data_IF_732389716844
#
_entry.id   IF_732389716844
#
_cell.length_a   1.000
_cell.length_b   1.000
_cell.length_c   1.000
_cell.angle_alpha   90.00
_cell.angle_beta   90.00
_cell.angle_gamma   90.00
#
_symmetry.space_group_name_H-M   'P 1'
#
loop_
_entity.id
_entity.type
_entity.pdbx_description
1 polymer ?
#
# COMPACT_ATOMS: atom_id res chain seq x y z
N UNK A 1 20.46 8.29 2.02
CA UNK A 1 19.59 8.27 3.05
C UNK A 1 18.23 8.79 2.30
N UNK A 2 18.16 9.67 1.40
CA UNK A 2 16.86 10.18 0.60
C UNK A 2 16.42 8.80 -0.22
N UNK A 3 17.28 7.83 -0.33
CA UNK A 3 16.76 6.89 -1.26
C UNK A 3 15.50 6.10 -0.50
N UNK A 4 15.77 5.54 0.78
CA UNK A 4 14.72 5.20 1.69
C UNK A 4 13.83 6.06 1.79
N UNK A 5 13.79 6.91 2.14
CA UNK A 5 12.62 8.12 2.16
C UNK A 5 11.77 8.24 0.88
N UNK A 6 12.72 8.00 -0.44
CA UNK A 6 11.96 8.43 -1.91
C UNK A 6 11.16 7.00 -2.23
N UNK A 7 11.67 5.64 -1.73
CA UNK A 7 10.88 4.53 -1.59
C UNK A 7 9.24 4.39 -1.02
N UNK A 8 9.92 4.85 0.03
CA UNK A 8 8.59 4.93 1.65
C UNK A 8 7.39 6.26 0.72
N UNK A 9 7.81 6.94 -0.13
CA UNK A 9 6.61 7.80 -0.09
C UNK A 9 6.07 7.34 -1.35
N UNK A 10 6.96 6.62 -2.77
CA UNK A 10 6.27 6.02 -3.49
C UNK A 10 5.67 4.27 -3.48
N UNK A 11 5.59 3.79 -2.15
CA UNK A 11 5.35 2.76 -1.30
C UNK A 11 3.94 3.35 -1.19
N UNK A 12 3.84 4.34 -0.27
CA UNK A 12 2.38 5.37 0.25
C UNK A 12 1.22 5.44 -1.13
N UNK A 13 1.61 6.36 -1.61
CA UNK A 13 1.84 8.04 -2.59
C UNK A 13 1.48 6.89 -3.53
N UNK A 14 1.80 5.94 -4.08
CA UNK A 14 1.72 5.90 -5.90
C UNK A 14 0.95 4.19 -5.45
N UNK A 15 1.61 3.49 -4.81
CA UNK A 15 1.47 1.82 -4.52
C UNK A 15 -0.02 1.58 -3.74
N UNK A 16 -0.10 1.97 -2.23
CA UNK A 16 -0.78 1.70 -1.62
C UNK A 16 -2.23 3.03 -1.78
N UNK A 17 -2.06 4.09 -2.31
CA UNK A 17 -3.29 4.27 -2.88
C UNK A 17 -3.38 4.11 -4.40
N UNK A 18 -2.53 3.31 -5.32
CA UNK A 18 -3.25 2.44 -6.32
C UNK A 18 -4.55 1.21 -6.19
N UNK A 19 -3.87 1.04 -5.45
CA UNK A 19 -4.12 -1.14 -4.80
C UNK A 19 -5.93 0.21 -4.12
N UNK A 20 -5.91 1.15 -3.06
CA UNK A 20 -7.27 1.46 -2.46
C UNK A 20 -8.01 2.00 -3.66
N UNK A 21 -7.47 2.58 -4.96
CA UNK A 21 -8.45 2.85 -6.00
C UNK A 21 -8.96 1.14 -6.74
N UNK A 22 -8.27 0.78 -6.90
CA UNK A 22 -8.14 -0.70 -6.97
C UNK A 22 -9.49 -1.34 -6.38
N UNK A 23 -9.13 -1.25 -5.52
CA UNK A 23 -10.44 -2.05 -4.55
C UNK A 23 -11.56 -0.99 -4.57
N UNK A 24 -11.81 0.20 -4.49
CA UNK A 24 -12.81 0.70 -4.29
C UNK A 24 -13.72 0.55 -6.22
N UNK A 25 -12.78 0.28 -6.92
CA UNK A 25 -13.26 -0.31 -8.34
C UNK A 25 -13.73 -1.41 -8.48
N UNK A 26 -13.47 -2.35 -7.62
CA UNK A 26 -13.66 -3.95 -7.89
C UNK A 26 -15.27 -3.79 -7.95
N UNK A 27 -16.44 -3.05 -6.91
CA UNK A 27 -17.88 -3.02 -6.75
C UNK A 27 -18.08 -1.48 -7.69
N UNK A 28 -17.42 -1.18 -8.10
CA UNK A 28 -17.90 -0.27 -9.29
C UNK A 28 -19.52 -1.22 -10.57
N UNK A 29 -18.71 -2.25 -10.90
CA UNK A 29 -19.06 -2.66 -11.46
C UNK A 29 -21.42 -3.32 -11.42
N UNK A 30 -21.17 -3.67 -10.35
CA UNK A 30 -22.27 -4.06 -9.18
C UNK A 30 -23.00 -2.78 -9.36
N UNK A 31 -22.39 -1.66 -8.36
CA UNK A 31 -23.13 -0.44 -8.19
C UNK A 31 -23.62 -0.05 -9.60
N UNK A 32 -22.80 0.21 -10.35
CA UNK A 32 -23.40 1.25 -11.45
C UNK A 32 -24.21 0.36 -12.66
N UNK A 33 -23.57 -1.02 -13.00
CA UNK A 33 -24.83 -1.59 -13.81
C UNK A 33 -25.38 -2.94 -13.50
N UNK A 34 -25.27 -2.87 -12.16
CA UNK A 34 -26.17 -3.90 -11.73
C UNK A 34 -25.91 -5.59 -12.32
N UNK A 35 -24.82 -6.07 -12.46
CA UNK A 35 -23.67 -7.00 -13.23
C UNK A 35 -24.88 -8.35 -12.54
N UNK A 36 -24.80 -8.59 -11.37
CA UNK A 36 -25.85 -9.64 -10.42
C UNK A 36 -27.03 -9.46 -11.30
N UNK A 37 -27.88 -8.69 -11.71
CA UNK A 37 -28.78 -8.83 -12.65
C UNK A 37 -28.79 -9.63 -13.98
N UNK A 38 -27.80 -9.52 -14.65
CA UNK A 38 -27.44 -9.80 -15.62
C UNK A 38 -27.30 -11.11 -15.86
N UNK A 39 -26.43 -11.88 -14.84
CA UNK A 39 -26.72 -12.96 -14.43
C UNK A 39 -28.11 -13.92 -14.20
N UNK A 40 -28.87 -13.79 -13.59
CA UNK A 40 -30.03 -13.82 -13.66
C UNK A 40 -31.52 -14.32 -14.59
N UNK A 41 -30.35 -14.24 -15.71
CA UNK A 41 -30.93 -14.81 -16.92
C UNK A 41 -30.60 -15.86 -17.72
N UNK A 42 -29.17 -16.82 -17.26
CA UNK A 42 -28.39 -17.15 -17.52
C UNK A 42 -27.64 -18.57 -16.83
N UNK A 43 -27.19 -17.70 -15.37
CA UNK A 43 -27.29 -18.91 -14.21
C UNK A 43 -27.01 -18.20 -13.42
N UNK A 44 -25.98 -18.45 -11.94
CA UNK A 44 -26.33 -17.38 -11.05
C UNK A 44 -25.16 -16.59 -10.19
N UNK A 45 -25.36 -16.05 -10.09
CA UNK A 45 -24.48 -14.45 -9.43
C UNK A 45 -23.15 -14.66 -9.13
N UNK A 46 -23.71 -15.83 -7.71
CA UNK A 46 -22.85 -16.70 -6.44
C UNK A 46 -21.45 -16.37 -6.74
N UNK A 47 -21.01 -16.91 -7.89
CA UNK A 47 -19.33 -16.99 -7.81
C UNK A 47 -18.66 -15.58 -8.72
N UNK A 48 -19.41 -14.91 -8.87
CA UNK A 48 -19.11 -14.07 -9.51
C UNK A 48 -18.66 -12.58 -8.27
N UNK A 49 -20.01 -12.76 -6.95
CA UNK A 49 -19.91 -12.29 -6.24
C UNK A 49 -18.94 -12.26 -5.00
N UNK A 50 -18.86 -13.86 -4.81
CA UNK A 50 -17.37 -14.45 -4.01
C UNK A 50 -16.19 -14.09 -5.05
N UNK A 51 -15.84 -13.73 -5.66
CA UNK A 51 -14.85 -13.63 -6.81
C UNK A 51 -14.66 -12.13 -6.51
N UNK A 52 -15.76 -10.96 -6.60
CA UNK A 52 -15.55 -9.76 -6.89
C UNK A 52 -15.02 -9.58 -4.96
N UNK A 53 -15.72 -10.06 -3.82
CA UNK A 53 -15.19 -9.77 -2.56
C UNK A 53 -13.99 -10.34 -2.24
N UNK A 54 -13.47 -11.44 -2.84
CA UNK A 54 -12.27 -11.59 -2.72
C UNK A 54 -11.38 -10.63 -3.18
N UNK A 55 -11.24 -10.38 -4.54
CA UNK A 55 -10.48 -9.44 -5.36
C UNK A 55 -10.26 -8.31 -4.06
N UNK A 56 -11.64 -7.40 -3.76
CA UNK A 56 -11.65 -6.40 -3.12
C UNK A 56 -10.26 -6.85 -1.45
N UNK A 57 -10.83 -7.91 -0.92
CA UNK A 57 -10.28 -8.49 0.27
C UNK A 57 -8.73 -8.24 0.01
N UNK A 58 -8.32 -9.10 -0.86
CA UNK A 58 -6.72 -8.95 -1.47
C UNK A 58 -5.93 -7.81 -1.84
N UNK A 59 -6.88 -7.12 -2.65
CA UNK A 59 -5.90 -5.47 -2.30
C UNK A 59 -5.98 -4.58 -1.67
N UNK A 60 -7.11 -4.42 -0.33
CA UNK A 60 -7.10 -4.13 1.13
C UNK A 60 -5.57 -4.60 1.75
N UNK A 61 -5.39 -6.05 1.33
CA UNK A 61 -4.41 -6.61 2.22
C UNK A 61 -2.89 -6.10 1.68
N UNK A 62 -2.73 -5.80 0.50
CA UNK A 62 -1.99 -5.53 -0.15
C UNK A 62 -1.51 -4.11 -0.13
N UNK A 63 -2.62 -2.94 -0.12
CA UNK A 63 -2.67 -1.59 0.30
C UNK A 63 -1.95 -1.93 1.76
N UNK A 64 -1.96 -2.53 2.83
CA UNK A 64 -1.97 -2.54 3.98
C UNK A 64 -0.19 -2.94 4.60
N UNK A 65 0.37 -4.03 3.46
CA UNK A 65 1.32 -4.51 3.33
C UNK A 65 2.07 -3.39 3.05
N UNK A 66 2.03 -2.42 1.74
CA UNK A 66 2.46 -1.32 1.30
C UNK A 66 2.95 -0.03 2.35
N UNK A 67 1.72 -0.14 2.91
CA UNK A 67 2.14 1.34 4.03
C UNK A 67 2.56 0.84 5.28
N UNK A 68 2.83 -0.68 6.14
CA UNK A 68 3.64 -1.52 6.36
C UNK A 68 5.14 -1.12 6.27
N UNK A 69 4.96 -1.61 5.35
CA UNK A 69 6.86 -1.38 4.42
C UNK A 69 7.56 -0.11 4.29
N UNK A 70 6.43 1.14 3.96
CA UNK A 70 7.03 2.05 3.51
C UNK A 70 7.36 2.79 5.09
N UNK A 71 6.48 2.24 6.28
CA UNK A 71 6.71 3.14 7.67
C UNK A 71 8.00 2.57 8.31
N UNK A 72 8.38 1.16 7.84
CA UNK A 72 9.37 0.36 8.38
C UNK A 72 10.42 1.05 7.05
N UNK A 73 10.53 1.79 6.38
CA UNK A 73 11.73 2.47 5.33
C UNK A 73 12.12 3.62 5.91
N UNK A 74 10.66 4.17 6.53
CA UNK A 74 10.98 5.25 7.04
C UNK A 74 11.74 5.65 8.70
N UNK A 75 11.00 4.42 9.56
CA UNK A 75 11.94 4.25 10.38
C UNK A 75 13.55 4.04 10.26
N UNK A 76 13.71 2.90 9.19
CA UNK A 76 14.83 2.57 9.01
C UNK A 76 16.21 3.77 8.80
N UNK A 77 15.44 4.66 8.11
CA UNK A 77 15.75 5.78 7.12
C UNK A 77 16.27 7.35 8.29
N UNK A 78 15.45 7.02 9.67
CA UNK A 78 15.44 8.05 10.56
C UNK A 78 16.57 7.54 11.69
N UNK A 79 16.66 6.05 11.84
CA UNK A 79 17.81 5.40 12.57
C UNK A 79 19.33 5.93 12.11
N UNK A 80 19.20 5.74 10.53
CA UNK A 80 20.76 5.34 10.49
C UNK A 80 21.16 7.10 10.16
N UNK A 81 20.33 7.58 10.02
CA UNK A 81 20.39 9.66 10.14
C UNK A 81 20.98 9.89 11.37
N UNK A 82 20.14 9.37 12.45
CA UNK A 82 20.67 9.65 13.74
C UNK A 82 21.61 8.71 14.15
N UNK A 83 22.21 7.73 13.92
CA UNK A 83 23.55 7.17 13.49
C UNK A 83 24.30 7.86 13.00
N UNK A 84 24.59 8.27 11.77
CA UNK A 84 25.64 9.16 11.57
C UNK A 84 25.60 10.90 12.13
N UNK A 85 24.68 10.83 12.64
CA UNK A 85 24.52 12.06 13.49
C UNK A 85 25.92 12.11 15.03
N UNK A 86 25.28 10.98 15.24
CA UNK A 86 26.37 10.27 16.42
C UNK A 86 27.48 9.97 16.16
N UNK A 87 27.75 9.14 15.22
CA UNK A 87 29.03 8.99 14.88
C UNK A 87 29.84 10.72 14.50
N UNK A 88 29.25 11.75 13.58
CA UNK A 88 29.68 12.55 13.39
C UNK A 88 30.23 13.96 14.68
N UNK A 89 29.54 13.72 15.53
CA UNK A 89 29.55 14.02 16.67
C UNK A 89 30.83 13.75 17.55
N UNK A 90 31.33 12.45 17.41
CA UNK A 90 32.16 11.57 18.27
C UNK A 90 33.60 12.16 17.44
N UNK A 91 33.52 12.35 16.19
CA UNK A 91 34.82 12.29 15.09
C UNK A 91 34.96 13.88 15.43
N UNK A 92 33.71 15.07 15.25
CA UNK A 92 34.25 15.78 15.71
C UNK A 92 35.12 16.58 16.81
N UNK A 93 34.81 15.55 17.93
CA UNK A 93 35.16 15.67 19.83
C UNK A 93 36.24 15.48 19.47
N UNK A 94 36.77 14.56 18.84
CA UNK A 94 38.31 13.79 18.76
C UNK A 94 39.05 15.15 18.32
N UNK A 95 39.14 15.62 17.88
CA UNK A 95 39.92 16.49 17.09
C UNK A 95 39.93 17.92 17.33
N UNK A 96 39.90 18.33 18.95
CA UNK A 96 39.47 19.36 19.87
C UNK A 96 40.26 19.53 21.14
#
# INVERSE_FOLDING_TARGET
MDELRAAARALRDDTAEGLRRAADRVLVPEREFGVDAAFDRHTTAAPYRALAAALEQELRVLERAARELADALERTAHDYARSDDRAARRLSGDRG
#
